data_IF_396985227911
#
_entry.id   IF_396985227911
#
_cell.length_a   1.000
_cell.length_b   1.000
_cell.length_c   1.000
_cell.angle_alpha   90.00
_cell.angle_beta   90.00
_cell.angle_gamma   90.00
#
_symmetry.space_group_name_H-M   'P 1'
#
loop_
_entity.id
_entity.type
_entity.pdbx_description
1 polymer ?
#
# COMPACT_ATOMS: atom_id res chain seq x y z
N UNK A 1 4.92 4.37 -28.80
CA UNK A 1 3.69 5.39 -28.28
C UNK A 1 2.57 4.27 -28.16
N UNK A 2 2.43 3.66 -26.77
CA UNK A 2 1.09 3.01 -26.51
C UNK A 2 1.52 3.22 -25.21
N UNK A 3 -0.29 3.63 -25.00
CA UNK A 3 -0.98 4.21 -24.37
C UNK A 3 -1.05 3.07 -22.68
N UNK A 4 -0.35 2.93 -21.60
CA UNK A 4 -1.13 1.50 -20.82
C UNK A 4 -2.04 2.77 -19.62
N UNK A 5 -3.29 2.24 -19.83
CA UNK A 5 -4.22 2.93 -18.75
C UNK A 5 -4.02 1.94 -17.44
N UNK A 6 -3.66 3.56 -16.49
CA UNK A 6 -3.63 3.41 -14.88
C UNK A 6 -5.01 3.50 -14.12
N UNK A 7 -5.72 2.43 -14.26
CA UNK A 7 -6.79 2.20 -13.01
C UNK A 7 -6.23 2.22 -11.78
N UNK A 8 -7.14 3.11 -11.16
CA UNK A 8 -7.57 3.31 -9.70
C UNK A 8 -8.21 1.95 -8.63
N UNK A 9 -8.14 1.17 -8.04
CA UNK A 9 -8.20 0.05 -7.12
C UNK A 9 -9.22 1.29 -6.26
N UNK A 10 -10.66 0.70 -6.64
CA UNK A 10 -11.58 1.17 -5.61
C UNK A 10 -11.91 0.16 -4.29
N UNK A 11 -12.06 0.56 -3.40
CA UNK A 11 -12.03 -0.19 -2.17
C UNK A 11 -13.30 -1.40 -2.53
N UNK A 12 -13.57 -2.56 -2.78
CA UNK A 12 -14.57 -3.02 -2.49
C UNK A 12 -14.28 -3.96 -1.01
N UNK A 13 -14.83 -3.21 0.52
CA UNK A 13 -14.90 -3.44 1.67
C UNK A 13 -16.01 -4.87 1.44
N UNK A 14 -15.66 -5.93 1.57
CA UNK A 14 -16.30 -7.63 0.98
C UNK A 14 -17.61 -7.35 2.58
N UNK A 15 -18.92 -8.23 2.25
CA UNK A 15 -19.87 -8.13 2.87
C UNK A 15 -19.45 -9.03 4.37
N UNK A 16 -18.46 -9.93 3.87
CA UNK A 16 -18.08 -10.21 5.39
C UNK A 16 -17.70 -9.42 6.73
N UNK A 17 -16.77 -8.20 6.44
CA UNK A 17 -16.79 -7.22 7.67
C UNK A 17 -18.24 -7.10 8.01
N UNK A 18 -19.28 -6.77 7.16
CA UNK A 18 -20.22 -5.91 8.08
C UNK A 18 -21.23 -7.67 8.92
N UNK A 19 -21.45 -8.19 8.11
CA UNK A 19 -21.71 -9.39 9.08
C UNK A 19 -20.79 -9.62 10.43
N UNK A 20 -19.44 -9.57 10.42
CA UNK A 20 -18.90 -9.44 11.84
C UNK A 20 -19.15 -8.51 13.06
N UNK A 21 -19.41 -7.28 12.47
CA UNK A 21 -19.88 -6.12 13.06
C UNK A 21 -20.95 -6.09 13.12
N UNK A 22 -22.46 -7.00 12.77
CA UNK A 22 -23.46 -7.17 13.28
C UNK A 22 -23.42 -8.01 14.42
N UNK A 23 -22.90 -9.41 14.29
CA UNK A 23 -22.54 -10.32 15.04
C UNK A 23 -22.12 -9.90 16.32
N UNK A 24 -21.11 -9.13 16.52
CA UNK A 24 -20.51 -8.42 17.66
C UNK A 24 -21.77 -7.72 19.00
N UNK A 25 -22.45 -6.82 17.50
CA UNK A 25 -23.45 -5.51 18.42
C UNK A 25 -24.61 -6.68 19.47
N UNK A 26 -25.10 -7.63 18.86
CA UNK A 26 -26.62 -8.13 19.65
C UNK A 26 -26.14 -9.09 20.54
N UNK A 27 -24.77 -9.74 20.69
CA UNK A 27 -24.61 -10.47 21.74
C UNK A 27 -24.51 -9.91 23.49
N UNK A 28 -24.91 -8.49 23.66
CA UNK A 28 -24.84 -7.38 24.86
C UNK A 28 -26.37 -6.97 25.05
N UNK A 29 -27.06 -8.29 25.03
CA UNK A 29 -28.65 -7.70 25.81
C UNK A 29 -29.28 -9.09 26.46
N UNK A 30 -28.67 -9.63 26.94
CA UNK A 30 -29.49 -10.03 28.25
C UNK A 30 -28.66 -11.18 29.07
N UNK A 31 -27.99 -10.39 30.05
CA UNK A 31 -27.30 -10.85 31.29
C UNK A 31 -28.20 -10.59 32.35
N UNK A 32 -29.49 -10.85 32.94
CA UNK A 32 -29.52 -10.44 33.98
C UNK A 32 -28.89 -11.80 34.89
N UNK A 33 -27.68 -11.15 35.76
CA UNK A 33 -26.78 -12.08 36.15
C UNK A 33 -27.42 -13.11 37.22
N UNK A 34 -27.92 -14.40 36.99
CA UNK A 34 -28.06 -15.57 38.31
C UNK A 34 -27.96 -14.98 39.39
N UNK A 35 -26.90 -13.79 40.28
CA UNK A 35 -26.59 -13.82 41.90
C UNK A 35 -27.76 -13.07 42.32
N UNK A 36 -28.82 -12.31 41.73
CA UNK A 36 -29.82 -11.55 41.91
C UNK A 36 -31.30 -12.33 42.96
N UNK A 37 -31.07 -13.15 41.73
CA UNK A 37 -32.13 -14.79 42.59
C UNK A 37 -31.76 -14.95 43.47
N UNK A 38 -30.73 -15.60 43.97
CA UNK A 38 -29.85 -16.13 45.10
C UNK A 38 -30.07 -15.46 46.11
N UNK A 39 -30.06 -14.02 46.00
CA UNK A 39 -29.50 -13.21 47.13
C UNK A 39 -31.38 -12.90 47.67
N UNK A 40 -32.32 -12.88 46.85
CA UNK A 40 -33.86 -12.63 46.85
C UNK A 40 -33.89 -14.22 47.85
N UNK A 41 -33.70 -15.13 47.53
CA UNK A 41 -34.25 -16.51 47.97
C UNK A 41 -33.69 -16.25 49.36
N UNK A 42 -32.19 -15.94 49.42
CA UNK A 42 -31.46 -16.40 50.91
C UNK A 42 -32.15 -15.33 52.27
N UNK A 43 -32.80 -14.47 51.74
CA UNK A 43 -33.32 -12.94 52.62
C UNK A 43 -34.38 -13.90 52.90
N UNK A 44 -35.46 -14.79 52.24
CA UNK A 44 -37.27 -15.20 52.41
C UNK A 44 -36.54 -16.37 53.65
N UNK A 45 -35.21 -17.15 53.25
CA UNK A 45 -34.47 -18.25 54.26
C UNK A 45 -34.26 -17.54 55.67
N UNK A 46 -33.64 -15.96 55.80
CA UNK A 46 -32.98 -15.75 57.06
C UNK A 46 -34.60 -15.50 57.88
N UNK A 47 -35.41 -14.58 57.56
CA UNK A 47 -36.71 -14.63 57.70
C UNK A 47 -37.12 -15.80 58.40
N UNK A 48 -37.59 -16.79 58.34
CA UNK A 48 -37.98 -18.07 58.62
C UNK A 48 -37.07 -18.74 59.29
N UNK A 49 -36.00 -18.39 59.66
CA UNK A 49 -34.70 -19.33 60.56
C UNK A 49 -35.24 -18.75 62.17
N UNK A 50 -35.32 -17.78 62.35
CA UNK A 50 -35.06 -16.99 63.52
C UNK A 50 -36.45 -17.40 64.33
N UNK A 51 -36.62 -18.26 64.57
CA UNK A 51 -37.57 -18.92 65.71
C UNK A 51 -37.39 -20.00 66.04
N UNK A 52 -36.08 -20.31 67.07
CA UNK A 52 -35.76 -21.42 67.51
C UNK A 52 -34.78 -20.52 68.91
N UNK A 53 -35.15 -20.01 69.57
CA UNK A 53 -34.17 -19.95 71.06
C UNK A 53 -34.76 -19.16 71.83
N UNK A 54 -35.83 -19.77 72.71
CA UNK A 54 -36.27 -18.45 73.92
C UNK A 54 -35.24 -17.66 74.93
N UNK A 55 -35.25 -16.54 74.64
CA UNK A 55 -35.10 -15.63 75.93
C UNK A 55 -35.90 -13.91 76.08
N UNK A 56 -36.60 -13.73 77.80
CA UNK A 56 -37.67 -12.78 77.15
C UNK A 56 -37.13 -11.35 78.15
N UNK A 57 -36.15 -10.65 77.93
CA UNK A 57 -35.58 -9.78 78.24
C UNK A 57 -35.19 -8.30 77.38
N UNK A 58 -35.29 -8.34 75.88
CA UNK A 58 -35.03 -6.72 75.08
C UNK A 58 -36.60 -6.33 74.27
N UNK A 59 -37.38 -5.65 74.72
CA UNK A 59 -38.37 -4.72 74.40
C UNK A 59 -37.59 -3.37 73.82
N UNK A 60 -38.07 -3.02 72.64
CA UNK A 60 -37.46 -1.51 72.35
C UNK A 60 -36.71 -1.50 71.19
N UNK A 61 -36.60 -2.07 70.01
CA UNK A 61 -36.46 -1.74 68.51
C UNK A 61 -36.47 -2.45 67.48
N UNK A 62 -37.38 -2.80 67.33
CA UNK A 62 -38.22 -3.80 66.01
C UNK A 62 -39.67 -4.26 65.84
N UNK A 63 -40.32 -2.79 66.06
CA UNK A 63 -41.90 -2.73 66.24
C UNK A 63 -42.25 -2.63 65.04
N UNK A 64 -42.18 -3.09 64.29
CA UNK A 64 -42.93 -3.74 62.55
C UNK A 64 -42.73 -4.49 61.66
N UNK A 65 -43.06 -5.80 62.45
CA UNK A 65 -43.80 -7.02 61.90
C UNK A 65 -44.91 -7.14 62.46
N UNK A 66 -46.14 -6.86 61.73
CA UNK A 66 -47.30 -7.29 61.99
C UNK A 66 -47.35 -8.71 62.74
N UNK A 67 -47.16 -8.94 63.78
CA UNK A 67 -47.79 -10.05 64.11
C UNK A 67 -49.67 -10.43 64.07
N UNK A 68 -49.35 -11.00 63.12
CA UNK A 68 -50.99 -11.16 62.88
C UNK A 68 -51.49 -11.97 64.29
N UNK A 69 -53.12 -11.60 64.22
CA UNK A 69 -53.58 -12.32 65.56
C UNK A 69 -53.82 -14.29 64.95
N UNK A 70 -54.09 -14.87 65.66
CA UNK A 70 -54.47 -16.39 65.57
C UNK A 70 -55.12 -16.71 64.56
N UNK A 71 -56.51 -15.58 64.15
CA UNK A 71 -57.50 -15.71 63.50
C UNK A 71 -56.52 -15.61 61.89
N UNK A 72 -55.64 -14.96 61.78
CA UNK A 72 -54.97 -14.53 60.64
C UNK A 72 -54.33 -15.71 60.47
N UNK A 73 -53.48 -15.72 60.93
CA UNK A 73 -52.35 -17.31 60.91
C UNK A 73 -53.25 -18.25 61.13
N UNK A 74 -54.73 -18.86 61.39
CA UNK A 74 -55.38 -19.84 61.19
C UNK A 74 -55.65 -19.74 59.34
N UNK A 75 -56.41 -18.49 59.04
CA UNK A 75 -56.53 -18.25 57.65
C UNK A 75 -55.36 -18.33 56.50
N UNK A 76 -54.01 -17.89 56.66
CA UNK A 76 -52.94 -18.01 56.35
C UNK A 76 -52.77 -19.61 56.08
N UNK A 77 -52.96 -20.47 57.37
CA UNK A 77 -52.38 -21.38 57.50
C UNK A 77 -53.70 -22.40 56.17
N UNK A 78 -54.82 -22.10 56.39
CA UNK A 78 -55.72 -22.67 55.54
C UNK A 78 -55.47 -22.46 54.11
N UNK A 79 -55.25 -20.77 54.01
CA UNK A 79 -54.64 -20.56 51.96
C UNK A 79 -53.30 -21.08 51.69
N UNK A 80 -52.70 -21.71 52.80
CA UNK A 80 -50.99 -22.17 52.52
C UNK A 80 -51.66 -23.91 52.24
N UNK A 81 -52.72 -24.36 52.41
CA UNK A 81 -53.01 -26.08 52.54
C UNK A 81 -53.99 -25.83 51.34
N UNK A 82 -54.90 -24.99 51.28
CA UNK A 82 -55.66 -24.97 50.04
C UNK A 82 -54.55 -24.80 48.10
N UNK A 83 -53.46 -24.15 48.95
CA UNK A 83 -52.55 -23.62 47.84
C UNK A 83 -51.76 -25.32 47.52
N UNK A 84 -51.61 -25.91 48.49
CA UNK A 84 -50.74 -27.13 48.62
C UNK A 84 -51.50 -28.11 47.79
N UNK A 85 -52.39 -28.35 47.70
CA UNK A 85 -53.14 -28.88 47.72
C UNK A 85 -54.08 -28.85 46.23
N UNK A 86 -54.07 -27.62 45.58
CA UNK A 86 -54.10 -27.07 44.47
C UNK A 86 -52.76 -27.56 43.52
N UNK A 87 -51.70 -27.26 43.94
CA UNK A 87 -50.18 -27.60 43.60
C UNK A 87 -50.06 -29.53 43.37
N UNK A 88 -51.12 -29.95 44.57
CA UNK A 88 -50.80 -31.22 44.45
C UNK A 88 -51.62 -31.92 43.28
N UNK A 89 -53.01 -31.71 43.56
CA UNK A 89 -53.77 -31.80 42.05
C UNK A 89 -52.79 -31.17 40.30
N UNK A 90 -52.36 -30.27 40.28
CA UNK A 90 -51.14 -29.91 39.65
C UNK A 90 -50.32 -31.24 39.47
N UNK A 91 -49.64 -31.20 39.80
CA UNK A 91 -48.76 -32.87 40.02
C UNK A 91 -49.52 -33.99 39.43
N UNK A 92 -50.97 -33.99 40.53
CA UNK A 92 -51.81 -35.27 39.85
C UNK A 92 -51.98 -35.18 37.83
N UNK A 93 -52.29 -33.95 38.02
CA UNK A 93 -52.61 -33.46 36.66
C UNK A 93 -50.92 -34.03 35.49
N UNK A 94 -50.17 -33.52 36.25
CA UNK A 94 -49.01 -33.39 35.80
C UNK A 94 -48.20 -35.24 35.27
N UNK A 95 -48.59 -35.86 36.71
CA UNK A 95 -48.03 -37.32 36.25
C UNK A 95 -49.25 -38.30 35.49
N UNK A 96 -50.74 -37.86 35.75
CA UNK A 96 -51.45 -38.22 34.74
C UNK A 96 -51.44 -38.00 33.04
N UNK A 97 -50.90 -36.81 32.92
CA UNK A 97 -50.58 -36.65 31.44
C UNK A 97 -49.04 -37.58 31.09
N UNK A 98 -48.04 -37.48 31.72
CA UNK A 98 -47.25 -38.46 31.95
C UNK A 98 -47.24 -39.53 31.42
N UNK A 99 -47.87 -39.83 32.26
CA UNK A 99 -48.58 -41.88 32.18
C UNK A 99 -49.63 -42.21 30.94
N UNK A 100 -50.36 -41.06 31.12
CA UNK A 100 -51.07 -40.94 29.30
C UNK A 100 -50.21 -41.21 28.10
N UNK A 101 -49.04 -40.01 28.30
CA UNK A 101 -48.24 -39.85 26.81
C UNK A 101 -47.38 -41.56 27.23
N UNK A 102 -46.87 -41.89 27.99
CA UNK A 102 -46.33 -43.60 28.09
C UNK A 102 -46.93 -44.28 27.64
N UNK A 103 -48.54 -44.43 28.18
CA UNK A 103 -49.44 -45.46 27.63
C UNK A 103 -49.93 -45.26 26.13
N UNK A 104 -49.87 -44.34 25.95
CA UNK A 104 -50.66 -44.07 24.04
C UNK A 104 -48.88 -44.17 23.68
N UNK A 105 -47.95 -44.15 24.11
CA UNK A 105 -46.43 -44.09 23.36
C UNK A 105 -46.11 -45.89 23.43
N UNK A 106 -46.96 -46.48 24.25
CA UNK A 106 -46.80 -48.48 24.58
C UNK A 106 -48.06 -49.33 24.11
N UNK A 107 -49.42 -48.54 23.64
CA UNK A 107 -50.39 -49.09 23.35
C UNK A 107 -50.73 -50.10 22.45
N UNK A 108 -49.12 -50.49 21.60
CA UNK A 108 -49.18 -51.61 20.73
C UNK A 108 -48.67 -52.71 22.11
N UNK A 109 -49.67 -52.92 22.43
CA UNK A 109 -49.15 -54.55 23.59
C UNK A 109 -48.16 -55.68 22.78
N UNK A 110 -47.26 -55.50 23.15
CA UNK A 110 -45.92 -56.56 23.05
C UNK A 110 -45.32 -57.17 24.33
N UNK A 111 -45.34 -58.26 24.51
CA UNK A 111 -45.05 -59.06 25.87
C UNK A 111 -44.07 -57.92 26.55
N UNK A 112 -43.92 -57.95 27.92
CA UNK A 112 -42.72 -57.04 28.90
C UNK A 112 -41.70 -57.44 28.54
N UNK A 113 -41.56 -58.94 27.93
CA UNK A 113 -40.23 -59.45 27.64
C UNK A 113 -39.46 -59.30 26.15
N UNK A 114 -40.27 -59.01 25.72
CA UNK A 114 -40.00 -57.94 23.91
C UNK A 114 -40.23 -56.65 24.20
N UNK A 115 -40.54 -55.81 25.27
CA UNK A 115 -39.90 -54.63 25.29
C UNK A 115 -38.49 -54.10 26.18
N UNK A 116 -38.00 -55.16 26.92
CA UNK A 116 -36.93 -54.74 26.99
C UNK A 116 -36.22 -55.09 26.09
N UNK A 117 -36.01 -56.02 25.07
CA UNK A 117 -35.23 -55.73 24.19
C UNK A 117 -35.33 -55.18 22.83
N UNK A 118 -36.80 -54.17 22.64
CA UNK A 118 -36.80 -53.26 22.14
C UNK A 118 -36.29 -52.27 22.44
N UNK A 119 -36.46 -51.95 23.59
CA UNK A 119 -35.72 -50.50 24.57
C UNK A 119 -34.02 -50.85 24.72
N UNK A 120 -33.63 -52.07 24.81
CA UNK A 120 -31.84 -52.81 24.19
C UNK A 120 -31.86 -52.40 22.86
N UNK A 121 -32.32 -52.87 22.30
CA UNK A 121 -31.84 -52.03 20.92
C UNK A 121 -32.18 -51.02 20.08
N UNK A 122 -33.01 -49.66 20.75
CA UNK A 122 -32.96 -48.59 20.71
C UNK A 122 -32.04 -47.88 21.31
N UNK A 123 -31.12 -48.43 22.36
CA UNK A 123 -30.46 -47.88 23.43
C UNK A 123 -29.55 -48.09 22.43
N UNK A 124 -28.64 -49.40 21.81
CA UNK A 124 -27.94 -49.82 21.24
C UNK A 124 -27.69 -48.97 20.10
N UNK A 125 -28.76 -48.80 19.29
CA UNK A 125 -28.98 -47.95 17.70
C UNK A 125 -28.43 -46.55 18.44
N UNK A 126 -29.28 -45.79 19.32
CA UNK A 126 -28.98 -44.53 19.76
C UNK A 126 -27.15 -44.73 20.40
N UNK A 127 -26.45 -45.31 20.70
CA UNK A 127 -25.20 -45.34 21.07
C UNK A 127 -24.61 -45.69 20.01
N UNK A 128 -24.82 -46.22 18.58
CA UNK A 128 -24.27 -46.59 17.66
C UNK A 128 -24.25 -45.11 16.41
N UNK A 129 -25.26 -44.62 16.86
CA UNK A 129 -25.18 -43.63 16.34
C UNK A 129 -24.98 -42.07 16.74
N UNK A 130 -24.43 -42.12 17.91
CA UNK A 130 -23.71 -41.07 19.01
C UNK A 130 -21.98 -41.50 19.39
N UNK A 131 -21.69 -42.92 18.24
CA UNK A 131 -20.69 -43.01 18.42
C UNK A 131 -19.62 -42.60 16.61
N UNK A 132 -20.76 -42.91 15.88
CA UNK A 132 -20.84 -42.35 14.70
C UNK A 132 -20.73 -40.84 14.82
N UNK A 133 -21.02 -40.06 15.36
CA UNK A 133 -21.19 -38.42 15.33
C UNK A 133 -20.23 -38.19 16.26
N UNK A 134 -19.51 -38.80 17.04
CA UNK A 134 -18.51 -38.41 17.78
C UNK A 134 -17.35 -38.67 17.13
N UNK A 135 -17.52 -40.09 15.95
CA UNK A 135 -16.32 -40.47 15.17
C UNK A 135 -15.86 -38.63 14.20
N UNK A 136 -17.02 -38.55 13.71
CA UNK A 136 -17.39 -37.48 12.32
C UNK A 136 -16.69 -36.30 13.32
N UNK A 137 -17.27 -35.85 14.49
CA UNK A 137 -16.22 -34.96 14.87
C UNK A 137 -15.24 -34.51 15.29
N UNK A 138 -14.43 -36.09 15.79
CA UNK A 138 -13.04 -35.80 15.51
C UNK A 138 -12.24 -35.77 14.40
N UNK A 139 -12.94 -36.67 13.54
CA UNK A 139 -12.33 -36.53 11.59
C UNK A 139 -12.69 -34.92 11.43
N UNK A 140 -13.57 -34.02 12.19
CA UNK A 140 -13.63 -32.48 11.44
C UNK A 140 -12.41 -32.04 12.24
N UNK A 141 -11.88 -32.27 13.70
CA UNK A 141 -11.50 -31.32 14.61
C UNK A 141 -10.05 -31.68 13.91
N UNK A 142 -9.22 -33.25 13.24
CA UNK A 142 -8.52 -33.50 12.75
C UNK A 142 -8.00 -33.04 11.58
N UNK A 143 -9.36 -32.85 10.19
CA UNK A 143 -9.41 -31.85 9.32
C UNK A 143 -9.11 -30.41 9.46
N UNK A 144 -9.63 -29.89 10.14
CA UNK A 144 -9.62 -28.54 10.76
C UNK A 144 -7.58 -27.97 11.59
N UNK A 145 -7.44 -29.21 12.14
CA UNK A 145 -6.28 -28.75 12.33
C UNK A 145 -4.87 -28.71 11.65
N UNK A 146 -5.44 -29.64 10.31
CA UNK A 146 -4.39 -30.02 9.42
C UNK A 146 -4.90 -28.78 8.41
N UNK A 147 -5.68 -28.02 8.32
CA UNK A 147 -5.96 -26.71 7.36
C UNK A 147 -5.78 -25.71 8.19
N UNK A 148 -5.11 -25.72 9.26
CA UNK A 148 -4.82 -24.79 10.16
C UNK A 148 -3.06 -23.97 10.02
N UNK A 149 -2.77 -25.87 10.20
CA UNK A 149 -0.66 -25.86 9.80
C UNK A 149 -0.87 -25.44 7.96
N UNK A 150 -1.80 -25.89 7.14
CA UNK A 150 -1.51 -25.19 5.85
C UNK A 150 -1.73 -23.92 5.98
N UNK A 151 -2.35 -23.17 6.58
CA UNK A 151 -2.56 -21.65 6.65
C UNK A 151 -1.72 -21.03 7.07
N UNK A 152 -1.21 -21.85 8.17
CA UNK A 152 0.29 -21.04 8.59
C UNK A 152 1.37 -20.92 7.72
N UNK A 153 1.44 -22.45 7.23
CA UNK A 153 2.58 -22.41 5.89
C UNK A 153 2.50 -21.81 4.68
N UNK A 154 1.37 -21.20 4.21
CA UNK A 154 0.98 -20.44 3.25
C UNK A 154 1.38 -19.09 3.67
N UNK A 155 0.77 -18.68 4.91
CA UNK A 155 0.87 -17.46 5.63
C UNK A 155 2.38 -16.75 5.26
N UNK A 156 3.06 -17.47 5.62
CA UNK A 156 4.79 -17.72 6.13
C UNK A 156 5.13 -17.39 4.36
N UNK A 157 4.60 -18.23 3.69
CA UNK A 157 5.32 -17.92 2.59
C UNK A 157 5.13 -16.94 1.97
N UNK A 158 3.91 -16.15 1.83
CA UNK A 158 3.45 -14.80 1.50
C UNK A 158 4.34 -14.29 1.59
N UNK A 159 4.62 -13.99 3.21
CA UNK A 159 5.64 -12.80 4.01
C UNK A 159 7.13 -12.93 3.77
N UNK A 160 7.56 -14.34 3.36
CA UNK A 160 8.94 -14.83 2.79
C UNK A 160 8.47 -14.23 1.28
N UNK A 161 7.71 -13.72 0.34
CA UNK A 161 7.27 -13.58 -0.88
C UNK A 161 7.41 -12.17 -0.81
N UNK A 162 6.94 -11.57 0.03
CA UNK A 162 6.92 -10.09 0.08
C UNK A 162 8.30 -9.46 0.52
N UNK A 163 8.52 -10.04 1.26
CA UNK A 163 10.14 -9.39 1.45
C UNK A 163 11.00 -9.68 0.16
N UNK A 164 10.97 -10.66 -0.48
CA UNK A 164 11.75 -10.80 -1.47
C UNK A 164 11.64 -9.79 -2.73
N UNK A 165 9.99 -9.53 -2.67
CA UNK A 165 9.14 -8.43 -3.59
C UNK A 165 9.86 -7.05 -3.29
N UNK A 166 9.93 -6.80 -2.18
CA UNK A 166 10.63 -5.54 -1.60
C UNK A 166 11.81 -5.10 -1.99
N UNK A 167 12.93 -6.26 -1.62
CA UNK A 167 14.40 -6.34 -1.96
C UNK A 167 14.39 -6.42 -3.70
N UNK A 168 13.68 -6.88 -4.34
CA UNK A 168 13.94 -6.69 -5.81
C UNK A 168 13.10 -4.99 -6.23
N UNK A 169 12.07 -4.74 -5.34
CA UNK A 169 11.64 -3.24 -5.94
C UNK A 169 12.57 -2.54 -5.73
N UNK A 170 13.30 -2.09 -4.28
CA UNK A 170 14.98 -1.15 -4.09
C UNK A 170 15.53 -1.24 -4.95
N UNK A 171 16.42 -3.33 -5.49
CA UNK A 171 17.50 -2.83 -6.44
C UNK A 171 17.09 -2.41 -7.72
N UNK A 172 15.57 -2.63 -8.47
CA UNK A 172 15.14 -1.91 -9.64
C UNK A 172 15.57 -0.29 -9.49
N UNK A 173 14.66 0.39 -8.19
CA UNK A 173 15.12 1.81 -8.20
C UNK A 173 16.14 1.95 -8.35
N UNK A 174 17.03 1.15 -7.17
CA UNK A 174 18.89 1.88 -7.60
C UNK A 174 18.98 1.28 -9.06
N UNK A 175 18.71 0.67 -9.61
CA UNK A 175 19.29 0.67 -11.24
C UNK A 175 18.71 1.47 -12.29
N UNK A 176 17.39 1.81 -11.99
CA UNK A 176 16.66 3.14 -12.57
C UNK A 176 17.57 4.32 -11.98
N UNK A 177 17.40 4.54 -10.84
CA UNK A 177 18.38 5.97 -10.64
C UNK A 177 20.04 5.83 -11.13
N UNK A 178 20.52 4.94 -11.00
CA UNK A 178 22.08 4.94 -11.83
C UNK A 178 21.86 5.16 -13.07
N UNK A 179 21.16 4.37 -13.78
CA UNK A 179 20.58 4.36 -15.87
C UNK A 179 20.29 6.21 -15.67
N UNK A 180 19.48 6.72 -15.14
CA UNK A 180 19.17 8.01 -15.37
C UNK A 180 20.53 8.99 -15.03
N UNK A 181 21.24 8.41 -13.69
CA UNK A 181 22.74 9.61 -14.05
C UNK A 181 23.67 9.15 -15.10
N UNK A 182 23.70 8.17 -15.88
CA UNK A 182 24.68 7.36 -16.80
C UNK A 182 23.92 8.36 -17.64
N UNK A 183 22.56 8.58 -18.03
CA UNK A 183 21.75 9.51 -19.32
C UNK A 183 22.31 10.84 -19.09
N UNK A 184 22.17 11.52 -18.21
CA UNK A 184 22.46 12.63 -17.42
C UNK A 184 24.22 12.81 -18.48
N UNK A 185 24.85 11.82 -17.76
CA UNK A 185 26.73 11.79 -18.03
C UNK A 185 26.26 11.97 -19.63
N UNK A 186 26.16 11.06 -20.37
CA UNK A 186 26.39 10.82 -21.95
C UNK A 186 25.70 11.98 -22.38
N UNK A 187 25.01 12.53 -21.96
CA UNK A 187 24.20 13.99 -22.73
C UNK A 187 25.41 14.75 -22.15
N UNK A 188 25.80 15.33 -21.42
CA UNK A 188 27.02 16.22 -20.94
C UNK A 188 27.64 16.25 -21.38
N UNK A 189 28.51 15.01 -21.88
CA UNK A 189 29.78 14.55 -22.83
C UNK A 189 29.17 15.20 -24.05
N UNK A 190 27.87 14.37 -24.85
CA UNK A 190 28.05 15.00 -25.80
C UNK A 190 28.20 16.26 -26.49
N UNK A 191 27.13 17.37 -25.28
CA UNK A 191 27.37 18.94 -25.29
C UNK A 191 28.58 19.55 -25.20
N UNK A 192 29.10 18.76 -24.23
CA UNK A 192 31.12 19.17 -24.44
C UNK A 192 31.86 18.82 -25.77
N UNK A 193 31.69 17.76 -26.37
CA UNK A 193 31.87 17.10 -27.59
C UNK A 193 31.44 18.25 -28.37
N UNK A 194 30.33 18.06 -28.73
CA UNK A 194 29.67 19.16 -29.73
C UNK A 194 30.19 21.03 -29.42
N UNK A 195 30.13 21.20 -27.94
CA UNK A 195 30.85 22.55 -27.71
C UNK A 195 32.63 22.59 -28.32
N UNK A 196 33.04 21.52 -28.22
CA UNK A 196 34.50 21.32 -28.30
C UNK A 196 34.98 21.57 -29.84
N UNK A 197 33.94 20.61 -30.13
CA UNK A 197 33.99 20.51 -32.10
C UNK A 197 33.67 22.18 -32.75
N UNK A 198 32.58 22.76 -32.15
CA UNK A 198 32.64 24.32 -32.76
C UNK A 198 33.73 25.13 -32.75
N UNK A 199 33.95 25.03 -31.35
CA UNK A 199 35.73 26.03 -31.03
C UNK A 199 36.72 25.50 -31.62
N UNK A 200 37.26 24.40 -32.12
CA UNK A 200 38.09 23.76 -33.38
C UNK A 200 37.77 24.14 -34.66
N UNK A 201 36.59 24.05 -34.91
CA UNK A 201 35.77 24.69 -36.12
C UNK A 201 36.19 26.38 -36.79
N UNK A 202 35.86 27.34 -35.07
CA UNK A 202 36.11 28.23 -35.09
C UNK A 202 37.51 28.75 -35.10
N UNK A 203 38.57 27.85 -34.50
CA UNK A 203 39.71 28.03 -34.66
C UNK A 203 40.03 28.42 -35.27
N UNK A 204 40.11 26.73 -36.66
CA UNK A 204 40.72 26.33 -37.76
C UNK A 204 40.09 27.78 -38.89
N UNK A 205 38.83 28.24 -38.59
CA UNK A 205 38.05 28.83 -39.65
C UNK A 205 39.13 30.69 -39.24
N UNK A 206 39.46 30.89 -38.02
CA UNK A 206 40.57 31.79 -37.75
C UNK A 206 41.42 31.62 -38.23
N UNK A 207 42.55 30.42 -38.30
CA UNK A 207 43.75 30.23 -38.83
C UNK A 207 43.75 30.08 -40.48
N UNK A 208 42.95 29.94 -41.12
CA UNK A 208 41.89 29.76 -42.67
C UNK A 208 42.44 31.48 -42.51
N UNK A 209 41.54 32.12 -42.45
CA UNK A 209 41.79 33.97 -42.38
C UNK A 209 43.01 34.49 -42.22
N UNK A 210 44.03 34.08 -41.03
CA UNK A 210 44.97 34.34 -40.68
C UNK A 210 46.29 34.02 -42.16
N UNK A 211 45.91 33.04 -42.23
CA UNK A 211 46.93 32.40 -43.69
C UNK A 211 46.82 32.97 -44.65
N UNK A 212 45.66 33.70 -44.93
CA UNK A 212 45.47 34.89 -46.07
C UNK A 212 46.51 35.54 -46.49
N UNK A 213 47.43 35.22 -47.05
CA UNK A 213 48.80 36.28 -46.22
C UNK A 213 48.39 37.54 -46.96
N UNK A 214 47.92 38.46 -46.05
CA UNK A 214 47.27 39.61 -45.67
C UNK A 214 48.55 40.56 -46.78
N UNK A 215 49.75 40.50 -46.64
CA UNK A 215 50.69 40.95 -47.11
C UNK A 215 50.92 40.41 -48.45
N UNK A 216 50.09 39.48 -49.34
CA UNK A 216 49.74 39.28 -50.67
C UNK A 216 48.57 39.74 -51.46
N UNK A 217 47.90 40.07 -50.51
CA UNK A 217 46.57 40.80 -51.01
C UNK A 217 46.98 42.47 -50.77
N UNK A 218 48.14 43.16 -50.50
CA UNK A 218 47.73 44.30 -50.18
C UNK A 218 48.47 44.67 -51.30
N UNK A 219 49.49 43.94 -52.43
CA UNK A 219 49.98 44.38 -53.57
C UNK A 219 49.77 42.88 -54.41
N UNK A 220 48.91 43.15 -54.84
CA UNK A 220 48.65 42.65 -56.51
C UNK A 220 49.25 42.29 -57.83
N UNK A 221 49.97 42.05 -57.81
CA UNK A 221 50.81 42.11 -58.97
C UNK A 221 50.69 40.80 -60.25
N UNK A 222 49.71 41.54 -61.20
CA UNK A 222 49.65 40.08 -62.06
C UNK A 222 50.71 40.82 -63.29
N UNK A 223 50.70 39.85 -63.75
CA UNK A 223 51.69 39.41 -64.77
C UNK A 223 51.19 38.89 -66.36
N UNK A 224 50.48 39.28 -66.44
CA UNK A 224 49.41 38.73 -67.83
C UNK A 224 49.96 39.75 -69.37
N UNK A 225 49.58 39.98 -70.22
CA UNK A 225 50.25 40.89 -71.28
C UNK A 225 50.66 42.53 -70.56
N UNK A 226 50.33 42.67 -70.01
CA UNK A 226 50.79 43.60 -69.34
C UNK A 226 50.69 43.69 -67.37
N UNK A 227 52.06 44.31 -67.18
CA UNK A 227 52.52 44.53 -65.49
C UNK A 227 51.29 45.03 -64.73
N UNK A 228 50.47 44.98 -64.16
CA UNK A 228 49.63 45.19 -63.23
C UNK A 228 49.94 45.46 -61.88
N UNK A 229 49.96 46.67 -60.87
CA UNK A 229 49.82 46.33 -59.83
C UNK A 229 48.66 46.97 -59.22
N UNK A 230 48.05 46.32 -58.41
CA UNK A 230 46.80 46.10 -57.43
C UNK A 230 45.40 47.04 -59.08
N UNK A 231 45.44 46.55 -60.17
CA UNK A 231 45.04 46.94 -61.19
C UNK A 231 45.74 48.05 -62.11
N UNK A 232 46.48 48.74 -61.29
CA UNK A 232 46.91 49.68 -61.86
C UNK A 232 48.36 49.46 -63.33
N UNK A 233 48.16 49.99 -64.50
CA UNK A 233 49.34 49.62 -65.81
C UNK A 233 50.60 50.50 -65.49
N UNK A 234 51.36 49.36 -64.96
CA UNK A 234 53.10 50.34 -64.80
C UNK A 234 53.69 50.84 -65.65
N UNK A 235 53.03 50.28 -66.90
CA UNK A 235 54.03 51.15 -68.50
C UNK A 235 53.00 51.33 -69.25
N UNK A 236 53.55 52.39 -70.07
CA UNK A 236 53.40 52.90 -71.26
C UNK A 236 53.59 52.49 -72.60
N UNK A 237 52.28 51.66 -73.29
CA UNK A 237 52.11 51.56 -74.93
C UNK A 237 51.52 52.34 -76.31
N UNK A 238 52.50 52.54 -77.01
CA UNK A 238 52.24 53.65 -78.09
C UNK A 238 50.24 53.34 -78.66
N UNK A 239 50.13 52.20 -78.82
CA UNK A 239 48.69 51.71 -79.14
C UNK A 239 47.71 51.60 -78.08
N UNK A 240 47.78 52.06 -77.09
CA UNK A 240 47.05 52.17 -75.56
C UNK A 240 46.72 54.08 -75.26
N UNK A 241 45.64 54.16 -75.19
CA UNK A 241 45.30 55.65 -74.26
C UNK A 241 45.26 55.51 -72.64
N UNK A 242 46.62 55.35 -72.63
CA UNK A 242 46.94 55.78 -70.98
C UNK A 242 46.95 56.85 -70.22
N UNK A 243 46.58 57.17 -68.81
CA UNK A 243 46.54 58.75 -68.52
C UNK A 243 47.41 58.50 -67.68
N UNK A 244 48.28 59.61 -67.55
CA UNK A 244 50.02 59.70 -66.87
C UNK A 244 49.81 60.06 -65.51
N UNK A 245 48.36 59.96 -64.89
CA UNK A 245 47.91 60.07 -63.63
C UNK A 245 48.07 58.32 -63.21
N UNK A 246 47.83 57.79 -63.98
CA UNK A 246 47.25 56.31 -63.80
C UNK A 246 48.77 55.43 -63.60
N UNK A 247 49.43 55.81 -64.31
CA UNK A 247 51.07 55.91 -64.38
C UNK A 247 51.68 56.18 -63.07
N UNK A 248 51.73 57.39 -62.79
CA UNK A 248 52.12 57.70 -61.65
C UNK A 248 51.17 57.16 -60.24
N UNK A 249 50.00 56.73 -60.59
CA UNK A 249 49.13 55.90 -59.33
C UNK A 249 50.27 54.80 -59.22
N UNK A 250 50.42 53.99 -60.20
CA UNK A 250 50.68 52.68 -60.26
C UNK A 250 52.66 52.53 -59.84
N UNK A 251 53.12 53.74 -59.74
CA UNK A 251 54.50 53.93 -58.91
C UNK A 251 54.51 54.38 -57.87
N UNK A 252 53.30 54.77 -57.55
CA UNK A 252 52.96 55.06 -55.79
C UNK A 252 52.65 53.89 -55.31
N UNK A 253 51.81 53.18 -55.71
CA UNK A 253 51.65 52.01 -55.05
C UNK A 253 52.73 51.11 -55.17
N UNK A 254 53.73 50.83 -56.34
CA UNK A 254 54.79 50.11 -56.94
C UNK A 254 55.73 50.70 -55.17
N UNK A 255 56.35 52.01 -55.24
CA UNK A 255 57.02 52.77 -53.93
C UNK A 255 56.37 52.59 -52.33
N UNK A 256 54.74 51.95 -52.56
CA UNK A 256 54.40 51.68 -51.21
C UNK A 256 54.93 50.26 -50.95
N UNK A 257 54.99 49.62 -52.04
CA UNK A 257 55.40 48.09 -52.29
C UNK A 257 57.18 47.64 -51.51
N UNK A 258 58.00 48.50 -52.30
CA UNK A 258 58.96 48.81 -52.13
C UNK A 258 59.52 49.19 -50.05
N UNK A 259 58.47 50.07 -49.93
CA UNK A 259 58.40 50.71 -48.50
C UNK A 259 58.44 49.33 -47.85
N UNK A 260 57.28 48.85 -47.95
CA UNK A 260 56.38 47.72 -47.05
C UNK A 260 57.92 46.61 -46.82
N UNK A 261 58.52 45.53 -48.35
CA UNK A 261 58.97 44.97 -48.26
C UNK A 261 60.50 45.81 -47.93
N UNK A 262 61.14 46.77 -47.92
CA UNK A 262 62.19 47.52 -46.97
C UNK A 262 62.09 47.43 -45.63
N UNK A 263 60.76 47.49 -44.69
CA UNK A 263 60.62 47.20 -43.66
C UNK A 263 60.50 45.76 -42.93
N UNK A 264 60.04 45.10 -43.76
CA UNK A 264 59.82 43.74 -43.43
C UNK A 264 61.43 43.36 -44.20
N UNK A 265 62.23 43.70 -44.79
CA UNK A 265 63.64 42.58 -44.31
C UNK A 265 64.90 43.49 -43.75
N UNK A 266 64.24 44.93 -42.80
CA UNK A 266 64.94 45.69 -42.31
C UNK A 266 66.11 46.21 -43.35
N UNK A 267 66.20 46.22 -45.10
CA UNK A 267 67.13 47.33 -45.46
C UNK A 267 67.07 48.46 -45.51
N UNK A 268 68.01 48.69 -45.05
CA UNK A 268 68.42 50.72 -45.37
C UNK A 268 69.14 50.78 -45.99
N UNK A 269 68.93 51.55 -47.08
CA UNK A 269 69.70 52.01 -48.22
C UNK A 269 71.19 53.05 -47.95
N UNK A 270 71.90 53.34 -48.18
CA UNK A 270 72.71 54.37 -48.36
C UNK A 270 72.65 55.62 -49.27
N UNK A 271 72.51 55.09 -49.69
CA UNK A 271 71.91 56.03 -51.53
C UNK A 271 70.84 56.16 -51.86
N UNK A 272 69.32 55.88 -51.31
CA UNK A 272 68.26 56.52 -51.75
C UNK A 272 67.16 56.32 -50.81
N UNK A 273 66.66 57.70 -50.42
CA UNK A 273 65.44 57.35 -49.35
C UNK A 273 63.86 57.23 -49.97
N UNK A 274 63.73 56.00 -50.18
CA UNK A 274 62.34 56.03 -50.49
C UNK A 274 61.01 56.43 -49.86
N UNK A 275 59.77 57.29 -50.49
CA UNK A 275 59.20 58.33 -49.92
C UNK A 275 57.86 57.87 -50.48
N UNK A 276 56.70 57.93 -50.26
CA UNK A 276 55.40 57.09 -50.89
C UNK A 276 54.65 58.60 -51.13
#
# INVERSE_FOLDING_TARGET
YEFVHLSHPQQKLTVADRVAKEAAGNACRCKRSLPELEDYMQSIVDVVAYDSSCDPEVSSIMATTPTLCQSCVDKLEMACDVSMDKIKSDIDVYNEFFMRFQHEGNSEVLPKEVNDDIEQEEIQNRDAIAKSYVEELHNLIRALAVHSEELSYLNNLILEQESRTQVICQLNENVYTEMNSLEIDSNNLQYDLENCARKLSLALDEVEHSNENVHLSLFEIVMDERPLINGLRLAHRPKGNLKWQEINAAWAEAVKLLLFCGGTLEFTSAQFRVAP
#
